data_IF_340143823018
#
_entry.id   IF_340143823018
#
_cell.length_a   1.000
_cell.length_b   1.000
_cell.length_c   1.000
_cell.angle_alpha   90.00
_cell.angle_beta   90.00
_cell.angle_gamma   90.00
#
_symmetry.space_group_name_H-M   'P 1'
#
loop_
_entity.id
_entity.type
_entity.pdbx_description
1 polymer ?
#
# COMPACT_ATOMS: atom_id res chain seq x y z
N UNK A 1 30.60 -22.26 20.91
CA UNK A 1 31.45 -21.83 20.60
C UNK A 1 31.22 -20.20 19.71
N UNK A 2 31.57 -19.03 20.23
CA UNK A 2 31.75 -17.82 19.39
C UNK A 2 30.47 -17.61 18.24
N UNK A 3 29.63 -16.64 18.54
CA UNK A 3 30.13 -15.12 18.36
C UNK A 3 29.13 -14.23 19.17
N UNK A 4 29.33 -14.28 20.24
CA UNK A 4 28.82 -13.18 21.35
C UNK A 4 29.23 -11.99 21.01
N UNK A 5 30.35 -11.57 19.62
CA UNK A 5 31.01 -10.20 19.62
C UNK A 5 30.15 -9.33 18.36
N UNK A 6 29.45 -9.36 17.86
CA UNK A 6 28.86 -8.85 16.39
C UNK A 6 27.31 -7.57 17.80
N UNK A 7 27.12 -8.63 18.63
CA UNK A 7 26.43 -8.09 19.36
C UNK A 7 26.20 -6.12 20.20
N UNK A 8 27.28 -6.21 20.23
CA UNK A 8 28.42 -5.19 20.92
C UNK A 8 28.49 -3.88 20.17
N UNK A 9 27.99 -3.51 18.94
CA UNK A 9 28.74 -2.41 18.32
C UNK A 9 27.50 -1.27 17.91
N UNK A 10 26.25 -2.23 17.82
CA UNK A 10 25.15 -1.77 17.25
C UNK A 10 24.34 -0.83 18.23
N UNK A 11 24.87 -1.31 19.38
CA UNK A 11 24.08 -0.03 20.76
C UNK A 11 24.83 0.92 21.18
N UNK A 12 26.07 1.38 20.58
CA UNK A 12 26.98 2.50 20.72
C UNK A 12 26.19 3.95 19.93
N UNK A 13 25.66 3.72 18.69
CA UNK A 13 24.80 5.11 17.97
C UNK A 13 23.99 5.66 18.03
N UNK A 14 22.88 5.22 18.95
CA UNK A 14 21.52 5.83 19.05
C UNK A 14 21.73 6.25 20.55
N UNK A 15 22.26 6.92 21.46
CA UNK A 15 22.21 7.59 22.14
C UNK A 15 23.23 8.77 22.27
N UNK A 16 22.73 9.80 21.53
CA UNK A 16 22.95 11.04 21.26
C UNK A 16 22.11 11.66 20.50
N UNK A 17 20.92 11.49 20.54
CA UNK A 17 19.68 12.46 19.65
C UNK A 17 18.75 13.16 20.48
N UNK A 18 19.06 12.67 21.91
CA UNK A 18 17.94 14.18 22.88
C UNK A 18 19.05 15.54 23.21
N UNK A 19 18.13 16.03 22.96
CA UNK A 19 18.03 17.77 23.17
C UNK A 19 18.34 18.74 22.08
N UNK A 20 17.11 19.02 21.44
CA UNK A 20 16.58 20.29 21.00
C UNK A 20 14.70 20.12 20.54
N UNK A 21 14.25 20.76 21.00
CA UNK A 21 13.94 21.90 21.57
C UNK A 21 12.46 22.16 21.97
N UNK A 22 12.04 22.38 23.46
CA UNK A 22 10.89 23.00 23.48
C UNK A 22 10.35 24.87 23.63
N UNK A 23 10.31 25.16 22.62
CA UNK A 23 10.08 26.71 21.78
C UNK A 23 8.68 27.18 21.05
N UNK A 24 7.90 26.46 20.59
CA UNK A 24 6.98 27.27 19.87
C UNK A 24 5.58 27.17 20.66
N UNK A 25 5.10 27.52 21.96
CA UNK A 25 4.06 27.68 22.88
C UNK A 25 3.26 28.96 21.84
N UNK A 26 2.39 28.58 21.57
CA UNK A 26 0.76 29.67 21.14
C UNK A 26 1.46 31.11 20.49
N UNK A 27 1.03 30.26 19.21
CA UNK A 27 0.36 31.11 18.17
C UNK A 27 -0.34 30.33 17.13
N UNK A 28 -1.25 29.95 17.51
CA UNK A 28 -2.50 30.40 16.70
C UNK A 28 -3.97 30.03 16.90
N UNK A 29 -4.42 31.01 18.39
CA UNK A 29 -5.55 30.79 18.49
C UNK A 29 -6.15 31.95 18.00
N UNK A 30 -7.06 32.20 16.96
CA UNK A 30 -7.92 33.06 16.65
C UNK A 30 -8.29 33.25 15.41
N UNK A 31 -8.97 32.22 14.71
CA UNK A 31 -10.01 32.73 13.28
C UNK A 31 -11.23 33.51 14.10
N UNK A 32 -11.59 34.48 13.84
CA UNK A 32 -13.28 34.99 13.63
C UNK A 32 -13.79 34.05 12.89
N UNK A 33 -15.45 34.25 13.88
CA UNK A 33 -16.14 33.56 12.57
C UNK A 33 -16.61 34.10 11.39
N UNK A 34 -16.68 33.41 9.79
CA UNK A 34 -16.79 34.07 9.01
C UNK A 34 -18.69 35.08 8.92
N UNK A 35 -19.02 35.82 8.87
CA UNK A 35 -20.22 36.00 8.45
C UNK A 35 -20.49 35.50 7.01
N UNK A 36 -22.12 35.06 7.20
CA UNK A 36 -22.62 34.15 6.00
C UNK A 36 -22.74 35.29 4.78
N UNK A 37 -21.67 34.58 3.60
CA UNK A 37 -21.98 34.97 2.29
C UNK A 37 -23.12 34.62 1.56
N UNK A 38 -23.94 35.72 0.80
CA UNK A 38 -24.94 35.42 -0.21
C UNK A 38 -24.85 34.81 -1.62
N UNK A 39 -25.69 33.58 -1.64
CA UNK A 39 -25.53 32.88 -3.00
C UNK A 39 -24.91 33.67 -4.52
N UNK A 40 -23.91 33.55 -5.03
CA UNK A 40 -23.02 33.77 -5.82
C UNK A 40 -23.83 32.93 -7.02
N UNK A 41 -24.44 33.28 -8.22
CA UNK A 41 -25.03 33.19 -9.33
C UNK A 41 -23.76 32.52 -9.88
N UNK A 42 -24.40 31.26 -11.04
CA UNK A 42 -23.35 30.43 -11.57
C UNK A 42 -23.03 31.60 -13.18
N UNK A 43 -21.66 31.71 -13.12
CA UNK A 43 -21.11 32.28 -14.21
C UNK A 43 -20.16 31.06 -14.51
N UNK A 44 -20.07 30.71 -15.68
CA UNK A 44 -18.83 30.30 -16.90
C UNK A 44 -17.62 29.73 -16.61
N UNK A 45 -17.70 28.79 -15.92
CA UNK A 45 -15.71 28.13 -15.84
C UNK A 45 -15.71 28.00 -17.29
N UNK A 46 -14.96 28.46 -17.99
CA UNK A 46 -13.88 27.96 -19.57
C UNK A 46 -13.60 26.95 -18.78
N UNK A 47 -12.72 26.14 -20.11
CA UNK A 47 -12.38 24.67 -19.52
C UNK A 47 -10.76 25.35 -19.60
N UNK A 48 -10.20 24.72 -18.58
CA UNK A 48 -8.86 24.73 -18.38
C UNK A 48 -7.95 23.68 -19.37
N UNK A 49 -7.23 24.33 -19.94
CA UNK A 49 -6.17 23.77 -20.88
C UNK A 49 -5.51 22.30 -20.22
N UNK A 50 -5.66 21.31 -20.19
CA UNK A 50 -5.22 19.71 -20.29
C UNK A 50 -3.93 19.71 -20.40
N UNK A 51 -3.18 20.12 -19.14
CA UNK A 51 -2.05 19.38 -19.19
C UNK A 51 -1.58 18.39 -19.93
N UNK A 52 -0.53 18.56 -20.42
CA UNK A 52 -0.18 16.88 -21.34
C UNK A 52 0.51 15.80 -20.56
N UNK A 53 -1.04 14.76 -20.44
CA UNK A 53 -0.47 13.91 -19.60
C UNK A 53 0.74 13.04 -20.35
N UNK A 54 1.86 12.81 -19.62
CA UNK A 54 2.95 12.21 -20.20
C UNK A 54 2.16 10.25 -20.11
N UNK A 55 1.77 10.05 -20.92
CA UNK A 55 1.34 8.76 -21.33
C UNK A 55 2.90 8.10 -21.20
N UNK A 56 3.53 7.90 -20.36
CA UNK A 56 5.06 6.82 -20.51
C UNK A 56 4.09 5.62 -20.92
N UNK A 57 4.67 5.36 -22.18
CA UNK A 57 3.93 4.42 -22.97
C UNK A 57 4.78 2.90 -23.22
N UNK A 58 4.11 2.47 -21.49
CA UNK A 58 5.19 1.23 -21.58
C UNK A 58 3.78 0.06 -22.49
N UNK A 59 2.53 0.80 -22.84
CA UNK A 59 1.67 -0.26 -23.08
C UNK A 59 1.66 -0.39 -24.71
N UNK A 60 2.51 -0.01 -25.61
CA UNK A 60 2.68 0.50 -27.22
C UNK A 60 2.59 -1.17 -28.36
N UNK A 61 3.34 -2.25 -27.33
CA UNK A 61 3.36 -3.44 -27.84
C UNK A 61 2.36 -4.62 -26.74
N UNK A 62 1.34 -4.51 -26.50
CA UNK A 62 0.44 -5.18 -25.89
C UNK A 62 0.69 -6.54 -25.93
N UNK A 63 1.97 -7.43 -25.10
CA UNK A 63 2.07 -8.58 -25.42
C UNK A 63 1.28 -9.36 -24.63
N UNK A 64 0.86 -10.27 -25.24
CA UNK A 64 -0.47 -11.19 -24.81
C UNK A 64 0.04 -11.61 -22.91
N UNK A 65 -1.33 -11.25 -22.19
CA UNK A 65 -1.19 -11.39 -20.80
C UNK A 65 -0.59 -12.76 -20.62
N UNK A 66 0.62 -12.85 -20.28
CA UNK A 66 1.33 -14.18 -19.95
C UNK A 66 0.50 -15.14 -18.29
N UNK A 67 0.36 -15.77 -18.40
CA UNK A 67 -0.57 -16.70 -17.19
C UNK A 67 0.75 -16.65 -16.06
N UNK A 68 0.13 -15.57 -14.94
CA UNK A 68 1.28 -15.05 -14.16
C UNK A 68 1.67 -16.40 -13.24
N UNK A 69 3.04 -16.65 -12.72
CA UNK A 69 3.36 -17.75 -11.36
C UNK A 69 2.99 -17.10 -10.56
N UNK A 70 1.87 -17.79 -9.54
CA UNK A 70 1.62 -17.28 -8.23
C UNK A 70 2.42 -17.70 -7.17
N UNK A 71 3.26 -16.90 -6.23
CA UNK A 71 3.85 -17.37 -4.85
C UNK A 71 3.34 -17.01 -4.09
N UNK A 72 3.39 -17.77 -3.05
CA UNK A 72 2.51 -17.31 -2.04
C UNK A 72 3.40 -17.77 -0.57
N UNK A 73 3.46 -16.67 0.38
CA UNK A 73 4.32 -16.45 1.28
C UNK A 73 3.58 -15.77 2.48
N UNK A 74 3.89 -16.18 3.65
CA UNK A 74 3.79 -16.02 5.06
C UNK A 74 4.85 -15.39 5.70
N UNK A 75 4.46 -13.71 5.69
CA UNK A 75 5.25 -13.23 6.68
C UNK A 75 5.31 -12.98 8.26
N UNK A 76 6.12 -14.14 8.72
CA UNK A 76 6.25 -14.60 10.21
C UNK A 76 4.93 -15.68 10.82
N UNK A 77 6.13 -16.63 11.29
CA UNK A 77 5.55 -17.86 11.40
C UNK A 77 4.44 -18.44 12.42
N UNK A 78 3.58 -17.01 12.75
CA UNK A 78 2.59 -17.31 13.13
C UNK A 78 1.43 -17.64 12.08
N UNK A 79 1.53 -19.14 12.05
CA UNK A 79 0.75 -19.93 11.13
C UNK A 79 -0.70 -20.08 11.75
N UNK A 80 -1.41 -18.96 11.06
CA UNK A 80 -2.96 -19.29 11.02
C UNK A 80 -3.39 -19.72 12.60
N UNK A 81 -3.08 -19.64 13.13
CA UNK A 81 -4.08 -20.11 14.83
C UNK A 81 -5.02 -18.98 15.06
N UNK A 82 -5.49 -18.12 14.49
CA UNK A 82 -6.34 -16.97 14.43
C UNK A 82 -7.68 -17.53 14.48
N UNK A 83 -8.18 -18.71 13.53
CA UNK A 83 -9.41 -18.88 13.82
C UNK A 83 -9.75 -20.75 14.18
N UNK A 84 -10.10 -21.06 14.75
CA UNK A 84 -10.67 -22.48 14.80
C UNK A 84 -12.17 -22.65 13.70
N UNK A 85 -12.50 -21.42 13.03
CA UNK A 85 -13.57 -20.59 12.38
C UNK A 85 -13.62 -20.64 11.46
N UNK A 86 -12.70 -21.51 10.45
CA UNK A 86 -12.42 -21.79 8.87
C UNK A 86 -11.75 -20.77 7.90
N UNK A 87 -11.67 -20.81 6.99
CA UNK A 87 -11.23 -19.70 5.92
C UNK A 87 -12.04 -19.34 4.75
N UNK A 88 -12.01 -18.88 4.34
CA UNK A 88 -12.72 -18.20 3.29
C UNK A 88 -12.32 -17.66 1.92
N UNK A 89 -11.98 -18.58 1.14
CA UNK A 89 -11.70 -17.66 -0.27
C UNK A 89 -12.10 -16.54 -1.12
N UNK A 90 -11.35 -15.84 -1.63
CA UNK A 90 -11.49 -14.70 -2.34
C UNK A 90 -10.57 -14.54 -3.41
N UNK A 91 -11.07 -13.68 -4.73
CA UNK A 91 -10.34 -13.29 -5.44
C UNK A 91 -9.93 -12.00 -5.94
N UNK A 92 -8.55 -11.39 -5.90
CA UNK A 92 -8.22 -10.11 -6.01
C UNK A 92 -7.98 -9.77 -7.11
N UNK A 93 -8.45 -8.63 -7.30
CA UNK A 93 -8.16 -8.45 -9.06
C UNK A 93 -6.76 -7.06 -9.05
N UNK A 94 -5.88 -7.12 -9.86
CA UNK A 94 -4.97 -6.69 -9.50
C UNK A 94 -4.22 -6.22 -10.53
N UNK A 95 -3.97 -5.19 -11.03
CA UNK A 95 -3.09 -4.73 -12.70
C UNK A 95 -1.83 -4.99 -12.36
N UNK A 96 -1.48 -5.44 -13.70
CA UNK A 96 0.12 -5.17 -14.08
C UNK A 96 0.49 -4.44 -14.33
N UNK A 97 1.68 -3.62 -14.31
CA UNK A 97 1.99 -2.73 -14.96
C UNK A 97 3.20 -3.03 -16.20
N UNK A 98 3.46 -4.35 -16.09
CA UNK A 98 3.98 -4.68 -17.52
C UNK A 98 3.49 -5.08 -18.58
N UNK A 99 1.88 -5.75 -18.37
CA UNK A 99 1.20 -6.17 -19.14
C UNK A 99 -0.09 -5.25 -19.72
N UNK A 100 -0.19 -4.18 -18.84
CA UNK A 100 -1.48 -3.45 -18.49
C UNK A 100 -2.86 -4.21 -18.19
N UNK A 101 -2.42 -5.37 -17.99
CA UNK A 101 -3.35 -6.65 -17.55
C UNK A 101 -4.43 -6.61 -16.08
N UNK A 102 -5.10 -7.07 -16.24
CA UNK A 102 -5.83 -7.20 -14.77
C UNK A 102 -5.31 -8.89 -14.49
N UNK A 103 -5.02 -9.35 -13.68
CA UNK A 103 -4.74 -10.32 -13.08
C UNK A 103 -5.25 -10.95 -11.44
N UNK A 104 -6.53 -11.58 -11.37
CA UNK A 104 -7.85 -12.57 -10.68
C UNK A 104 -6.24 -13.66 -9.75
N UNK A 105 -6.27 -13.01 -8.45
CA UNK A 105 -5.43 -13.67 -7.51
C UNK A 105 -6.01 -14.32 -6.48
N UNK A 106 -6.49 -15.64 -6.52
CA UNK A 106 -7.30 -16.67 -5.33
C UNK A 106 -6.39 -16.19 -4.10
N UNK A 107 -6.97 -15.89 -2.96
CA UNK A 107 -6.52 -15.63 -1.54
C UNK A 107 -7.56 -16.26 -0.43
N UNK A 108 -6.64 -17.08 0.47
CA UNK A 108 -7.66 -17.17 1.72
C UNK A 108 -7.34 -16.36 2.77
N UNK A 109 -8.43 -15.84 3.03
CA UNK A 109 -8.72 -15.27 4.29
C UNK A 109 -9.16 -15.85 5.48
N UNK A 110 -9.19 -14.78 6.95
CA UNK A 110 -9.29 -15.82 7.87
C UNK A 110 -10.90 -15.07 8.49
N UNK A 111 -11.89 -15.82 9.10
CA UNK A 111 -12.80 -15.91 8.94
C UNK A 111 -13.50 -13.84 9.92
N UNK A 112 -12.27 -12.84 10.17
CA UNK A 112 -12.63 -12.13 10.85
C UNK A 112 -12.07 -10.98 9.79
N UNK A 113 -12.12 -11.50 8.67
CA UNK A 113 -12.21 -10.45 7.33
C UNK A 113 -13.51 -10.14 7.36
N UNK A 114 -14.34 -8.84 6.88
CA UNK A 114 -15.78 -8.73 6.87
C UNK A 114 -15.36 -7.12 5.60
N UNK A 115 -16.12 -7.29 4.80
CA UNK A 115 -16.17 -5.73 4.47
C UNK A 115 -15.15 -5.89 3.37
N UNK A 116 -15.39 -4.69 2.26
CA UNK A 116 -14.05 -4.25 2.00
C UNK A 116 -12.56 -3.83 2.37
N UNK A 117 -11.84 -4.69 1.08
CA UNK A 117 -10.65 -4.05 1.59
C UNK A 117 -10.31 -2.32 1.47
N UNK A 118 -9.49 -1.75 2.67
CA UNK A 118 -8.99 -0.33 2.02
C UNK A 118 -7.80 -1.05 0.84
N UNK A 119 -7.86 -0.46 -0.08
CA UNK A 119 -7.01 -0.82 -1.11
C UNK A 119 -5.85 0.54 -1.45
N UNK A 120 -4.28 0.46 -0.78
CA UNK A 120 -3.31 1.03 -1.97
C UNK A 120 -2.37 0.28 -2.67
N UNK A 121 -2.15 1.12 -3.01
CA UNK A 121 -0.30 1.09 -4.32
C UNK A 121 0.40 1.95 -4.28
N UNK A 122 1.37 1.11 -4.37
CA UNK A 122 3.12 1.81 -4.07
C UNK A 122 4.00 1.42 -5.03
N UNK A 123 4.75 1.58 -5.93
CA UNK A 123 5.70 1.77 -6.61
C UNK A 123 7.01 1.10 -5.58
N UNK A 124 7.41 -0.33 -5.65
CA UNK A 124 8.65 -1.07 -4.87
C UNK A 124 9.73 -1.25 -5.10
N UNK A 125 10.75 -1.42 -4.55
CA UNK A 125 12.04 -1.69 -5.51
C UNK A 125 12.30 -2.20 -6.13
N UNK A 126 13.60 -2.01 -7.42
CA UNK A 126 13.38 -2.61 -8.75
C UNK A 126 12.00 -2.68 -9.45
N UNK A 127 11.22 -1.45 -9.32
CA UNK A 127 9.87 -1.14 -10.32
C UNK A 127 9.01 -2.03 -9.98
N UNK A 128 8.66 -2.88 -9.12
CA UNK A 128 7.94 -3.60 -8.78
C UNK A 128 6.72 -3.03 -8.72
N UNK A 129 5.50 -3.48 -8.54
CA UNK A 129 4.23 -2.78 -8.22
C UNK A 129 3.99 -3.42 -7.04
N UNK A 130 3.65 -2.90 -5.80
CA UNK A 130 3.25 -3.38 -4.69
C UNK A 130 1.54 -2.85 -4.63
N UNK A 131 0.34 -3.78 -4.39
CA UNK A 131 -1.22 -3.26 -3.88
C UNK A 131 -1.39 -3.74 -2.83
N UNK A 132 -1.23 -3.51 -1.99
CA UNK A 132 -1.61 -3.67 -0.45
C UNK A 132 -3.11 -3.54 0.07
N UNK A 133 -3.89 -4.78 0.43
CA UNK A 133 -5.02 -5.20 0.63
C UNK A 133 -5.15 -5.08 2.22
N UNK A 134 -5.69 -4.38 2.93
CA UNK A 134 -6.01 -4.07 4.35
C UNK A 134 -7.58 -3.95 4.94
N UNK A 135 -7.90 -4.73 5.95
CA UNK A 135 -9.20 -4.88 6.64
C UNK A 135 -8.84 -4.29 7.86
N UNK A 136 -10.29 -4.19 8.79
CA UNK A 136 -10.32 -3.45 10.05
C UNK A 136 -9.94 -4.33 11.09
N UNK A 137 -9.78 -5.52 10.83
CA UNK A 137 -9.69 -6.51 11.35
C UNK A 137 -7.76 -6.48 11.79
N UNK A 138 -7.51 -5.71 11.24
CA UNK A 138 -5.52 -5.39 10.83
C UNK A 138 -4.96 -6.59 10.36
N UNK A 139 -5.68 -7.57 9.57
CA UNK A 139 -5.16 -8.33 8.51
C UNK A 139 -4.57 -7.66 6.81
N UNK A 140 -3.93 -7.90 6.67
CA UNK A 140 -3.28 -7.31 5.11
C UNK A 140 -2.84 -8.49 4.28
N UNK A 141 -3.17 -8.34 3.32
CA UNK A 141 -2.32 -8.45 2.20
C UNK A 141 -1.75 -8.00 1.06
N UNK A 142 -0.57 -8.05 1.00
CA UNK A 142 0.91 -7.92 0.21
C UNK A 142 0.67 -8.52 -1.54
N UNK A 143 0.23 -8.03 -2.82
CA UNK A 143 0.69 -8.48 -4.02
C UNK A 143 1.42 -7.96 -4.53
N UNK A 144 2.30 -8.45 -4.47
CA UNK A 144 3.76 -7.73 -5.33
C UNK A 144 3.78 -8.13 -6.92
N UNK A 145 3.63 -7.48 -7.68
CA UNK A 145 3.83 -7.60 -9.30
C UNK A 145 5.25 -7.66 -10.04
N UNK A 146 5.93 -8.38 -10.45
CA UNK A 146 7.58 -8.69 -10.55
C UNK A 146 7.73 -7.99 -11.95
N UNK A 147 8.65 -7.64 -12.37
CA UNK A 147 8.82 -6.84 -13.95
C UNK A 147 8.66 -8.06 -14.56
N UNK A 148 8.90 -9.54 -14.63
CA UNK A 148 8.43 -10.65 -15.33
C UNK A 148 6.76 -10.89 -15.22
N UNK A 149 6.16 -10.27 -14.66
CA UNK A 149 4.74 -10.44 -14.62
C UNK A 149 4.52 -11.56 -13.83
N UNK A 150 5.62 -11.85 -12.83
CA UNK A 150 4.76 -12.92 -11.81
C UNK A 150 3.85 -12.16 -10.55
N UNK A 151 3.44 -12.88 -9.98
CA UNK A 151 3.12 -12.43 -8.80
C UNK A 151 3.05 -13.42 -7.27
N UNK A 152 3.69 -12.29 -6.63
CA UNK A 152 4.16 -12.20 -4.93
C UNK A 152 3.15 -11.91 -3.69
N UNK A 153 2.33 -12.97 -3.62
CA UNK A 153 1.05 -12.72 -2.47
C UNK A 153 1.67 -13.13 -1.21
N UNK A 154 1.69 -12.03 -0.31
CA UNK A 154 2.43 -11.75 1.09
C UNK A 154 1.33 -11.78 2.19
N UNK A 155 0.81 -12.67 2.90
CA UNK A 155 -0.13 -12.55 3.88
C UNK A 155 0.63 -11.87 5.33
N UNK A 156 -0.37 -11.02 5.82
CA UNK A 156 0.21 -10.64 7.12
C UNK A 156 -0.94 -10.63 8.17
N UNK A 157 -0.95 -10.76 9.52
CA UNK A 157 -1.71 -11.39 10.62
C UNK A 157 -1.45 -11.51 11.80
#
# INVERSE_FOLDING_TARGET
MLNRRVFAIALAVCALGVLTSTAEARRLRQDPPAAPTPPASPSDAAPAPAAPVYASGCCADAKPCCDPCIKYRHRRNRCFKCCECGTTSATLRVKDACCCCYIDVPVCMPCCVKGEPCVSTRCGLFGRTIVEYSWDCGYRIEVAMTKHGDAIVTYFG
#
